data_IF_425681972973
#
_entry.id   IF_425681972973
#
_cell.length_a   1.000
_cell.length_b   1.000
_cell.length_c   1.000
_cell.angle_alpha   90.00
_cell.angle_beta   90.00
_cell.angle_gamma   90.00
#
_symmetry.space_group_name_H-M   'P 1'
#
loop_
_entity.id
_entity.type
_entity.pdbx_description
1 polymer ?
#
# COMPACT_ATOMS: atom_id res chain seq x y z
N UNK A 1 7.69 4.88 18.64
CA UNK A 1 8.26 4.91 17.16
C UNK A 1 7.10 5.04 16.24
N UNK A 2 6.69 6.71 16.04
CA UNK A 2 5.76 7.18 15.28
C UNK A 2 6.23 8.16 14.64
N UNK A 3 8.06 8.65 14.76
CA UNK A 3 8.56 9.78 13.99
C UNK A 3 9.44 10.17 13.26
N UNK A 4 9.98 8.74 12.99
CA UNK A 4 10.97 8.83 11.63
C UNK A 4 10.65 9.16 10.19
N UNK A 5 9.72 9.17 10.05
CA UNK A 5 9.13 9.50 8.07
C UNK A 5 8.81 10.74 8.24
N UNK A 6 8.83 11.65 8.27
CA UNK A 6 8.23 13.24 8.23
C UNK A 6 8.78 14.24 7.47
N UNK A 7 9.75 14.08 6.85
CA UNK A 7 10.99 14.52 5.80
C UNK A 7 10.27 14.59 4.65
N UNK A 8 9.58 15.18 3.77
CA UNK A 8 9.96 15.11 2.37
C UNK A 8 8.77 14.86 1.59
N UNK A 9 8.33 13.53 1.68
CA UNK A 9 7.68 12.57 0.45
C UNK A 9 5.73 12.99 0.94
N UNK A 10 5.90 13.13 1.97
CA UNK A 10 4.20 13.50 2.27
C UNK A 10 3.39 14.80 1.24
N UNK A 11 3.86 15.29 0.57
CA UNK A 11 3.71 16.55 0.38
C UNK A 11 4.47 16.65 -1.38
N UNK A 12 4.46 15.72 -1.76
CA UNK A 12 4.61 15.27 -3.26
C UNK A 12 4.05 14.66 -4.35
N UNK A 13 3.71 15.43 -5.38
CA UNK A 13 3.15 14.47 -6.44
C UNK A 13 4.55 13.92 -7.49
N UNK A 14 4.32 13.18 -8.13
CA UNK A 14 5.90 12.61 -8.79
C UNK A 14 5.49 12.27 -10.18
N UNK A 15 5.60 12.56 -11.43
CA UNK A 15 4.86 12.55 -12.58
C UNK A 15 6.12 11.53 -13.43
N UNK A 16 5.97 10.42 -14.15
CA UNK A 16 6.99 9.54 -14.63
C UNK A 16 6.40 9.42 -15.93
N UNK A 17 7.12 9.49 -17.44
CA UNK A 17 7.04 9.63 -18.53
C UNK A 17 7.80 9.00 -19.30
N UNK A 18 7.26 8.20 -20.37
CA UNK A 18 8.87 8.04 -21.32
C UNK A 18 9.28 9.18 -22.36
N UNK A 19 10.27 9.06 -22.34
CA UNK A 19 11.24 9.95 -23.05
C UNK A 19 11.65 8.99 -24.71
N UNK A 20 10.58 9.87 -25.40
CA UNK A 20 10.91 9.59 -26.98
C UNK A 20 10.60 8.01 -27.64
N UNK A 21 10.79 8.29 -29.07
CA UNK A 21 10.70 6.34 -29.04
C UNK A 21 12.05 5.62 -29.47
N UNK A 22 11.26 4.25 -28.99
CA UNK A 22 12.05 3.12 -28.64
C UNK A 22 13.87 2.76 -28.08
N UNK A 23 13.63 2.25 -26.88
CA UNK A 23 15.00 2.27 -25.79
C UNK A 23 15.89 1.95 -26.94
N UNK A 24 16.91 2.70 -26.42
CA UNK A 24 18.31 2.71 -27.24
C UNK A 24 18.65 1.43 -26.78
N UNK A 25 19.82 1.18 -27.02
CA UNK A 25 21.00 -0.02 -25.98
C UNK A 25 21.84 0.32 -25.74
N UNK A 26 22.23 0.42 -24.28
CA UNK A 26 23.52 0.79 -23.61
C UNK A 26 24.97 0.20 -24.44
N UNK A 27 25.83 0.33 -23.87
CA UNK A 27 27.58 -0.10 -24.03
C UNK A 27 27.35 -1.62 -24.01
N UNK A 28 26.44 -2.38 -23.28
CA UNK A 28 26.92 -3.49 -23.24
C UNK A 28 25.13 -4.02 -23.44
N UNK A 29 24.54 -3.56 -24.30
CA UNK A 29 23.12 -4.14 -25.46
C UNK A 29 22.13 -4.16 -24.26
N UNK A 30 21.69 -3.66 -23.11
CA UNK A 30 20.68 -3.82 -22.23
C UNK A 30 19.53 -2.42 -22.74
N UNK A 31 18.64 -3.01 -23.31
CA UNK A 31 17.40 -1.63 -23.49
C UNK A 31 17.49 -0.68 -22.18
N UNK A 32 18.03 0.49 -22.69
CA UNK A 32 17.61 1.75 -22.25
C UNK A 32 16.21 2.42 -22.12
N UNK A 33 15.38 1.77 -21.39
CA UNK A 33 14.30 3.15 -21.26
C UNK A 33 14.65 4.25 -20.72
N UNK A 34 14.50 5.44 -21.46
CA UNK A 34 14.58 6.72 -21.27
C UNK A 34 13.04 7.06 -20.54
N UNK A 35 13.48 7.55 -19.55
CA UNK A 35 12.30 8.09 -18.80
C UNK A 35 12.73 9.41 -18.02
N UNK A 36 11.26 10.39 -18.23
CA UNK A 36 11.29 11.59 -17.75
C UNK A 36 10.60 11.39 -16.58
N UNK A 37 11.43 12.36 -15.70
CA UNK A 37 11.16 11.96 -13.97
C UNK A 37 10.60 13.74 -13.39
N UNK A 38 9.56 13.55 -13.25
CA UNK A 38 8.80 15.66 -12.87
C UNK A 38 8.36 15.36 -11.41
N UNK A 39 9.51 15.77 -10.29
CA UNK A 39 9.06 16.09 -9.21
C UNK A 39 7.95 17.81 -8.68
N UNK A 40 7.11 17.37 -8.33
CA UNK A 40 6.61 19.00 -7.88
C UNK A 40 6.03 18.95 -6.46
N UNK A 41 6.47 18.97 -5.76
CA UNK A 41 6.51 19.87 -4.19
C UNK A 41 5.85 20.91 -3.99
N UNK A 42 4.34 20.18 -3.02
CA UNK A 42 3.36 21.03 -2.55
C UNK A 42 3.70 22.72 -2.03
N UNK A 43 2.73 23.53 -2.70
CA UNK A 43 3.46 25.14 -1.92
C UNK A 43 4.63 25.90 -2.57
N UNK A 44 5.73 24.86 -2.89
CA UNK A 44 6.72 25.61 -4.07
C UNK A 44 6.33 25.35 -5.55
N UNK A 45 6.27 24.17 -6.01
CA UNK A 45 5.66 23.64 -7.13
C UNK A 45 4.66 23.76 -7.75
N UNK A 46 3.15 23.66 -6.71
CA UNK A 46 1.85 23.49 -7.07
C UNK A 46 1.00 24.19 -5.81
N UNK A 47 -0.19 24.40 -6.28
CA UNK A 47 -0.59 25.23 -4.97
C UNK A 47 -2.03 24.57 -4.84
N UNK A 48 -2.29 22.95 -4.74
CA UNK A 48 -3.18 22.01 -4.36
C UNK A 48 -2.84 20.82 -5.29
N UNK A 49 -3.15 19.59 -4.38
CA UNK A 49 -3.06 18.44 -4.91
C UNK A 49 -3.81 17.93 -6.16
N UNK A 50 -5.36 18.63 -5.99
CA UNK A 50 -5.89 18.73 -7.43
C UNK A 50 -5.31 19.14 -8.79
N UNK A 51 -4.70 20.08 -8.76
CA UNK A 51 -3.83 20.84 -9.40
C UNK A 51 -2.37 20.14 -9.87
N UNK A 52 -1.97 19.79 -8.66
CA UNK A 52 -0.73 18.95 -9.36
C UNK A 52 -1.08 17.45 -9.80
N UNK A 53 -1.96 16.87 -9.52
CA UNK A 53 -2.74 15.00 -10.12
C UNK A 53 -2.92 15.63 -11.67
N UNK A 54 -3.53 16.70 -12.11
CA UNK A 54 -4.54 16.85 -13.12
C UNK A 54 -3.55 17.82 -14.29
N UNK A 55 -3.12 18.37 -13.75
CA UNK A 55 -2.20 19.27 -14.58
C UNK A 55 -1.48 18.56 -15.50
N UNK A 56 -0.47 17.30 -14.75
CA UNK A 56 0.30 16.47 -15.53
C UNK A 56 -0.50 15.24 -17.04
N UNK A 57 -1.65 15.63 -17.00
CA UNK A 57 -2.66 14.83 -17.53
C UNK A 57 -2.34 15.41 -18.94
N UNK A 58 -2.10 16.36 -19.26
CA UNK A 58 -2.02 17.56 -20.84
C UNK A 58 -0.64 16.91 -20.94
N UNK A 59 0.25 16.39 -20.48
CA UNK A 59 1.61 15.98 -20.89
C UNK A 59 1.55 14.57 -21.12
N UNK A 60 0.19 13.54 -20.67
CA UNK A 60 0.27 12.08 -21.22
C UNK A 60 1.39 11.72 -19.90
N UNK A 61 1.28 11.20 -19.16
CA UNK A 61 2.04 10.96 -17.97
C UNK A 61 1.71 9.29 -18.32
N UNK A 62 2.59 8.19 -18.21
CA UNK A 62 2.53 7.05 -17.55
C UNK A 62 2.21 6.67 -16.18
N UNK A 63 2.65 7.15 -15.60
CA UNK A 63 2.64 6.95 -13.99
C UNK A 63 2.75 8.44 -12.79
N UNK A 64 1.91 8.44 -12.14
CA UNK A 64 1.72 9.49 -11.61
C UNK A 64 1.89 8.77 -10.51
N UNK A 65 2.76 9.37 -9.37
CA UNK A 65 2.61 9.17 -8.28
C UNK A 65 2.42 9.97 -6.55
N UNK A 66 1.92 9.85 -5.60
CA UNK A 66 1.00 11.01 -4.88
C UNK A 66 1.63 10.37 -3.58
N UNK A 67 2.29 11.23 -2.94
CA UNK A 67 2.63 11.06 -1.29
C UNK A 67 1.58 11.15 -0.41
N UNK A 68 0.42 12.07 -0.24
CA UNK A 68 -0.55 11.65 0.73
C UNK A 68 -1.85 11.55 0.04
N UNK A 69 -2.85 11.16 0.31
CA UNK A 69 -4.13 11.52 0.56
C UNK A 69 -5.05 12.06 1.17
N UNK A 70 -4.77 13.59 1.31
CA UNK A 70 -5.35 14.36 2.26
C UNK A 70 -6.90 14.49 2.98
N UNK A 71 -7.31 14.70 1.61
CA UNK A 71 -8.86 15.23 0.96
C UNK A 71 -9.60 14.45 -0.25
N UNK A 72 -10.79 14.84 0.12
CA UNK A 72 -12.05 14.30 -0.62
C UNK A 72 -11.57 14.54 -2.28
N UNK A 73 -11.18 16.12 -2.47
CA UNK A 73 -10.67 16.61 -4.00
C UNK A 73 -9.83 15.42 -4.55
N UNK A 74 -8.46 15.62 -3.73
CA UNK A 74 -7.53 14.41 -3.87
C UNK A 74 -8.00 13.07 -4.52
N UNK A 75 -9.02 12.30 -3.35
CA UNK A 75 -9.90 11.08 -4.33
C UNK A 75 -9.76 11.36 -5.13
N UNK A 76 -10.97 12.33 -5.76
CA UNK A 76 -12.07 12.25 -6.79
C UNK A 76 -10.75 12.51 -8.05
N UNK A 77 -9.59 13.35 -7.77
CA UNK A 77 -8.55 13.57 -8.84
C UNK A 77 -7.60 12.29 -9.01
N UNK A 78 -7.38 10.84 -8.22
CA UNK A 78 -7.12 10.30 -8.35
C UNK A 78 -7.92 9.08 -8.96
N UNK A 79 -9.30 9.14 -8.60
CA UNK A 79 -9.80 7.82 -9.38
C UNK A 79 -10.14 8.40 -10.86
N UNK A 80 -10.35 9.77 -11.31
CA UNK A 80 -10.29 10.13 -12.40
C UNK A 80 -9.21 9.92 -13.29
N UNK A 81 -7.88 9.89 -12.50
CA UNK A 81 -6.93 9.15 -13.62
C UNK A 81 -6.69 8.34 -13.82
N UNK A 82 -6.93 7.55 -12.73
CA UNK A 82 -6.90 6.04 -12.65
C UNK A 82 -7.87 5.33 -13.80
N UNK A 83 -9.28 5.83 -13.96
CA UNK A 83 -10.09 5.51 -14.64
C UNK A 83 -9.61 5.67 -16.07
N UNK A 84 -9.03 7.01 -16.66
CA UNK A 84 -8.49 7.20 -17.43
C UNK A 84 -7.33 6.34 -18.26
N UNK A 85 -6.92 5.19 -17.53
CA UNK A 85 -6.22 4.57 -17.48
C UNK A 85 -4.49 4.35 -17.44
N UNK A 86 -4.03 5.89 -16.52
CA UNK A 86 -3.00 5.99 -15.76
C UNK A 86 -2.63 5.19 -14.76
N UNK A 87 -1.73 4.49 -14.62
CA UNK A 87 -1.22 4.55 -13.44
C UNK A 87 -1.43 5.48 -11.72
N UNK A 88 -1.71 5.00 -11.12
CA UNK A 88 -1.93 6.09 -9.89
C UNK A 88 -1.05 5.27 -8.54
N UNK A 89 -0.21 5.75 -8.07
CA UNK A 89 0.32 5.29 -6.32
C UNK A 89 0.23 6.12 -5.85
N UNK A 90 -0.31 5.75 -4.43
CA UNK A 90 -0.90 6.80 -3.56
C UNK A 90 -0.27 5.90 -2.33
N UNK A 91 -0.13 6.49 -1.24
CA UNK A 91 0.22 6.01 0.21
C UNK A 91 -1.02 6.89 1.26
N UNK A 92 -1.18 5.93 2.08
CA UNK A 92 -2.23 6.58 2.97
C UNK A 92 -1.61 5.52 4.20
N UNK A 93 -2.27 6.67 5.47
CA UNK A 93 -1.83 5.85 6.79
C UNK A 93 -3.29 5.17 7.16
N UNK A 94 -2.68 3.92 7.30
CA UNK A 94 -4.12 2.80 7.52
C UNK A 94 -3.31 1.77 8.30
N UNK A 95 -3.92 0.70 9.08
CA UNK A 95 -3.59 -0.51 9.38
C UNK A 95 -3.60 -1.67 8.76
N UNK A 96 -4.51 -1.98 8.16
CA UNK A 96 -5.13 -3.09 7.03
C UNK A 96 -5.42 -2.61 5.85
N UNK A 97 -5.62 -3.98 4.82
CA UNK A 97 -6.35 -3.35 3.81
C UNK A 97 -7.70 -2.63 3.64
N UNK A 98 -8.77 -3.21 4.41
CA UNK A 98 -10.04 -3.02 4.68
C UNK A 98 -10.36 -1.66 5.34
N UNK A 99 -9.45 -0.92 6.06
CA UNK A 99 -9.34 0.09 6.38
C UNK A 99 -8.61 1.41 5.43
N UNK A 100 -7.99 1.14 4.86
CA UNK A 100 -7.10 1.70 3.28
C UNK A 100 -8.31 1.96 3.06
N UNK A 101 -9.31 1.25 2.29
CA UNK A 101 -10.53 1.02 1.48
C UNK A 101 -11.59 2.22 2.06
N UNK A 102 -11.74 1.76 3.17
CA UNK A 102 -13.18 2.41 4.34
C UNK A 102 -12.27 4.21 3.78
N UNK A 103 -10.88 4.26 4.47
CA UNK A 103 -10.82 5.48 4.53
C UNK A 103 -11.00 5.97 3.18
N UNK A 104 -10.38 5.68 2.17
CA UNK A 104 -10.25 5.83 0.77
C UNK A 104 -11.79 6.65 0.29
N UNK A 105 -12.55 5.92 0.61
CA UNK A 105 -14.13 6.17 0.01
C UNK A 105 -14.73 6.95 1.49
N UNK A 106 -14.36 7.02 2.30
CA UNK A 106 -15.20 7.51 3.40
C UNK A 106 -16.05 9.08 3.74
N UNK A 107 -15.20 9.67 1.83
CA UNK A 107 -15.33 11.26 2.25
C UNK A 107 -17.47 10.67 1.17
N UNK A 108 -17.36 10.13 0.76
CA UNK A 108 -18.81 9.65 -0.22
C UNK A 108 -19.77 8.95 1.08
N UNK A 109 -21.19 9.33 0.24
CA UNK A 109 -22.20 8.26 1.15
C UNK A 109 -23.49 8.17 0.15
N UNK A 110 -24.40 7.21 0.32
CA UNK A 110 -25.23 7.10 -0.43
C UNK A 110 -24.99 6.29 -2.10
N UNK A 111 -25.64 7.08 -2.92
CA UNK A 111 -25.68 6.61 -4.44
C UNK A 111 -24.32 7.13 -4.66
N UNK A 112 -23.62 8.13 -4.27
CA UNK A 112 -22.34 8.57 -4.91
C UNK A 112 -21.15 7.16 -3.94
N UNK A 113 -21.26 7.05 -3.19
CA UNK A 113 -20.26 5.41 -2.24
C UNK A 113 -20.44 4.60 -3.38
N UNK A 114 -21.54 3.85 -3.57
CA UNK A 114 -21.59 2.55 -4.41
C UNK A 114 -20.85 2.78 -5.85
N UNK A 115 -21.50 4.53 -6.38
CA UNK A 115 -20.67 4.37 -8.12
C UNK A 115 -18.87 4.81 -7.58
N UNK A 116 -18.80 5.12 -6.63
CA UNK A 116 -17.10 4.89 -6.41
C UNK A 116 -16.70 3.68 -5.99
N UNK A 117 -17.21 3.10 -5.42
CA UNK A 117 -17.06 1.32 -5.08
C UNK A 117 -17.09 0.67 -6.07
N UNK A 118 -17.86 0.91 -7.28
CA UNK A 118 -17.91 0.39 -8.49
C UNK A 118 -16.32 1.03 -9.46
N UNK A 119 -16.01 1.94 -9.35
CA UNK A 119 -14.77 2.74 -9.74
C UNK A 119 -13.57 2.37 -9.09
N UNK A 120 -13.45 2.33 -8.09
CA UNK A 120 -12.69 1.68 -7.34
C UNK A 120 -12.20 0.07 -7.93
N UNK A 121 -13.09 -0.88 -8.22
CA UNK A 121 -13.45 -2.23 -8.09
C UNK A 121 -12.77 -2.13 -9.64
N UNK A 122 -13.00 -1.45 -10.35
CA UNK A 122 -12.76 -1.18 -11.78
C UNK A 122 -11.09 -0.91 -12.00
N UNK A 123 -10.66 -0.28 -11.44
CA UNK A 123 -8.97 0.84 -11.84
C UNK A 123 -8.08 0.04 -10.61
N UNK A 124 -8.58 -0.09 -9.52
CA UNK A 124 -7.70 -0.75 -8.21
C UNK A 124 -7.22 -1.85 -8.82
N UNK A 125 -5.55 -2.24 -8.46
CA UNK A 125 -4.64 -2.87 -9.11
C UNK A 125 -4.19 -3.85 -7.74
N UNK A 126 -3.89 -3.16 -6.45
CA UNK A 126 -3.67 -3.84 -5.35
C UNK A 126 -3.15 -2.93 -4.24
N UNK A 127 -3.48 -3.04 -3.24
CA UNK A 127 -3.17 -2.95 -2.04
C UNK A 127 -1.59 -3.39 -0.97
N UNK A 128 -0.37 -2.84 -0.64
CA UNK A 128 0.23 -3.38 0.04
C UNK A 128 0.53 -2.31 1.45
N UNK A 129 0.65 -3.19 2.35
CA UNK A 129 1.23 -2.43 3.71
C UNK A 129 2.03 -3.21 4.45
N UNK A 130 2.74 -2.38 4.60
CA UNK A 130 4.15 -2.16 5.00
C UNK A 130 4.41 -2.07 6.69
N UNK A 131 5.27 -2.77 7.29
CA UNK A 131 5.33 -2.79 8.19
C UNK A 131 6.99 -2.78 8.55
N UNK A 132 7.77 -2.08 9.22
CA UNK A 132 8.90 -2.36 9.57
C UNK A 132 9.34 -3.15 10.85
N UNK A 133 10.27 -3.78 11.17
CA UNK A 133 10.15 -4.82 12.45
C UNK A 133 11.69 -4.34 12.60
N UNK A 134 12.26 -4.16 13.76
CA UNK A 134 13.45 -4.93 13.90
C UNK A 134 13.91 -6.39 13.82
N UNK A 135 14.87 -6.50 13.44
CA UNK A 135 15.27 -7.81 13.23
C UNK A 135 15.80 -8.27 14.28
N UNK A 136 15.86 -10.13 14.62
CA UNK A 136 15.75 -10.62 15.82
C UNK A 136 17.22 -10.14 17.12
N UNK A 137 18.17 -9.91 16.16
CA UNK A 137 19.59 -9.86 16.28
C UNK A 137 19.77 -8.04 16.60
N UNK A 138 18.55 -7.40 16.25
CA UNK A 138 18.32 -5.52 16.17
C UNK A 138 19.23 -4.67 15.12
N UNK A 139 20.37 -5.78 14.00
CA UNK A 139 21.64 -5.24 13.28
C UNK A 139 20.76 -4.68 12.34
N UNK A 140 19.47 -4.57 11.93
CA UNK A 140 19.11 -4.22 10.63
C UNK A 140 17.10 -4.06 10.64
N UNK A 141 16.59 -3.86 9.67
CA UNK A 141 14.94 -4.12 9.70
C UNK A 141 14.65 -4.85 8.74
N UNK A 142 13.46 -5.36 9.11
CA UNK A 142 12.83 -6.57 8.10
C UNK A 142 11.55 -6.32 8.09
N UNK A 143 10.68 -5.87 6.50
CA UNK A 143 9.66 -5.62 5.87
C UNK A 143 8.98 -6.80 6.48
N UNK A 144 7.56 -6.90 7.22
CA UNK A 144 6.56 -7.18 7.17
C UNK A 144 5.53 -6.57 6.17
N UNK A 145 4.67 -7.44 5.36
CA UNK A 145 3.51 -6.75 5.12
C UNK A 145 2.08 -7.67 4.71
N UNK A 146 1.29 -6.72 3.99
CA UNK A 146 0.10 -7.45 3.86
C UNK A 146 0.11 -7.15 2.24
N UNK A 147 -0.73 -7.60 1.55
CA UNK A 147 -1.07 -7.63 0.02
C UNK A 147 -2.26 -8.39 -0.72
N UNK A 148 -3.09 -7.26 -0.87
CA UNK A 148 -4.36 -7.13 -1.45
C UNK A 148 -3.89 -7.61 -3.25
N UNK A 149 -4.19 -8.54 -3.75
CA UNK A 149 -4.42 -8.27 -5.32
C UNK A 149 -5.54 -8.36 -5.56
N UNK A 150 -6.13 -6.77 -6.59
CA UNK A 150 -7.91 -6.81 -7.39
C UNK A 150 -8.01 -7.77 -8.16
N UNK A 151 -7.95 -9.38 -7.83
CA UNK A 151 -8.73 -10.37 -8.86
C UNK A 151 -10.30 -10.05 -8.82
N UNK A 152 -10.73 -11.02 -9.98
CA UNK A 152 -12.15 -10.68 -9.99
C UNK A 152 -12.89 -10.74 -8.64
N UNK A 153 -12.48 -11.85 -7.82
CA UNK A 153 -13.26 -11.82 -6.62
C UNK A 153 -13.24 -10.61 -5.68
N UNK A 154 -11.87 -9.96 -5.38
CA UNK A 154 -11.71 -9.03 -4.91
C UNK A 154 -12.37 -8.24 -5.58
N UNK A 155 -12.43 -7.78 -6.65
CA UNK A 155 -13.10 -6.43 -7.32
C UNK A 155 -14.67 -6.76 -7.03
N UNK A 156 -15.48 -7.86 -6.92
CA UNK A 156 -16.93 -8.30 -6.64
C UNK A 156 -17.22 -7.99 -5.50
N UNK A 157 -16.27 -8.28 -4.41
CA UNK A 157 -16.44 -7.75 -3.31
C UNK A 157 -16.36 -6.29 -2.61
N UNK A 158 -15.38 -5.39 -3.58
CA UNK A 158 -15.31 -4.13 -3.79
C UNK A 158 -16.62 -3.51 -4.24
N UNK A 159 -17.13 -3.91 -5.30
CA UNK A 159 -18.06 -3.50 -6.39
C UNK A 159 -19.32 -3.45 -4.89
N UNK A 160 -19.90 -4.88 -4.62
CA UNK A 160 -20.73 -4.81 -3.72
C UNK A 160 -20.72 -4.34 -2.17
N UNK A 161 -20.19 -3.51 -1.74
CA UNK A 161 -19.02 -3.08 -0.48
C UNK A 161 -18.86 -3.72 0.59
N UNK A 162 -18.82 -5.22 0.47
CA UNK A 162 -18.32 -6.17 1.43
C UNK A 162 -16.98 -6.25 1.70
N UNK A 163 -16.34 -4.89 2.03
CA UNK A 163 -14.92 -4.60 2.75
C UNK A 163 -14.34 -5.84 3.80
N UNK A 164 -15.18 -6.17 4.49
CA UNK A 164 -15.38 -7.09 5.64
C UNK A 164 -14.37 -8.62 5.24
N UNK A 165 -15.24 -8.87 4.06
CA UNK A 165 -14.82 -10.01 3.85
C UNK A 165 -13.40 -10.21 2.45
N UNK A 166 -12.79 -9.44 2.46
CA UNK A 166 -11.92 -9.27 1.91
C UNK A 166 -10.43 -9.60 2.30
N UNK A 167 -10.31 -9.66 4.11
CA UNK A 167 -9.48 -10.22 5.00
C UNK A 167 -9.60 -11.55 4.20
N UNK A 168 -10.64 -12.34 4.48
CA UNK A 168 -10.34 -13.74 4.51
C UNK A 168 -9.98 -14.27 2.85
N UNK A 169 -10.52 -13.16 2.11
CA UNK A 169 -9.90 -13.86 0.79
C UNK A 169 -8.25 -13.24 0.71
N UNK A 170 -8.18 -12.56 1.86
CA UNK A 170 -6.55 -11.79 1.23
C UNK A 170 -5.99 -13.42 1.64
N UNK A 171 -6.32 -14.00 2.99
CA UNK A 171 -5.71 -14.90 3.84
C UNK A 171 -5.90 -16.36 2.72
N UNK A 172 -6.75 -16.78 2.09
CA UNK A 172 -7.11 -17.77 1.25
C UNK A 172 -6.06 -17.33 -0.26
N UNK A 173 -5.70 -16.47 -0.60
CA UNK A 173 -5.54 -15.64 -1.91
C UNK A 173 -3.40 -16.15 -2.04
N UNK A 174 -3.31 -16.78 -1.85
CA UNK A 174 -1.73 -17.23 -1.87
C UNK A 174 -1.39 -17.55 -3.17
N UNK A 175 -2.48 -17.87 -4.15
CA UNK A 175 -2.15 -18.50 -5.77
C UNK A 175 -2.08 -17.34 -6.49
N UNK A 176 -2.12 -16.31 -5.70
CA UNK A 176 -2.66 -14.71 -6.49
C UNK A 176 -0.79 -14.04 -5.77
N UNK A 177 0.33 -14.76 -4.82
CA UNK A 177 0.89 -13.54 -3.89
C UNK A 177 0.22 -13.10 -2.55
N UNK A 178 -1.52 -12.74 -2.57
CA UNK A 178 -2.12 -12.54 -1.18
C UNK A 178 -1.59 -13.14 -0.29
N UNK A 179 -1.31 -12.36 1.22
CA UNK A 179 -1.45 -12.67 2.33
C UNK A 179 -1.91 -11.64 3.45
N UNK A 180 -1.82 -11.92 4.68
CA UNK A 180 -2.30 -11.21 5.67
C UNK A 180 -0.81 -10.46 6.39
N UNK A 181 -1.14 -9.48 7.05
CA UNK A 181 -0.23 -9.30 7.84
C UNK A 181 0.18 -10.01 9.05
N UNK A 182 -0.71 -10.84 9.51
CA UNK A 182 -0.22 -12.19 10.21
C UNK A 182 0.45 -12.91 9.67
N UNK A 183 -0.24 -13.50 8.63
CA UNK A 183 0.73 -14.58 7.44
C UNK A 183 2.16 -13.95 7.45
N UNK A 184 2.39 -13.01 7.29
CA UNK A 184 3.37 -12.45 6.97
C UNK A 184 4.71 -12.29 8.26
N UNK A 185 3.94 -11.67 9.23
CA UNK A 185 4.29 -11.73 10.62
C UNK A 185 5.26 -13.21 11.24
N UNK A 186 4.27 -14.48 10.83
CA UNK A 186 4.25 -15.82 11.22
C UNK A 186 5.38 -16.23 10.69
N UNK A 187 5.87 -16.09 9.24
CA UNK A 187 6.27 -16.38 8.29
C UNK A 187 7.99 -16.02 8.89
N UNK A 188 7.74 -14.72 9.32
CA UNK A 188 9.13 -14.02 9.64
C UNK A 188 9.61 -14.55 10.67
N UNK A 189 8.64 -14.38 11.46
CA UNK A 189 9.09 -15.10 13.26
C UNK A 189 9.67 -16.98 13.10
N UNK A 190 9.02 -17.58 11.99
CA UNK A 190 9.64 -19.05 11.74
C UNK A 190 10.68 -19.06 11.39
N UNK A 191 11.05 -17.97 10.42
CA UNK A 191 12.32 -17.93 10.14
C UNK A 191 13.05 -17.34 10.86
N UNK A 192 12.89 -16.91 12.72
CA UNK A 192 13.72 -16.21 12.99
C UNK A 192 14.59 -14.42 12.84
N UNK A 193 13.66 -14.14 11.78
CA UNK A 193 13.66 -12.77 11.02
C UNK A 193 13.52 -11.98 11.81
N UNK A 194 12.73 -12.27 12.99
CA UNK A 194 11.79 -11.21 13.74
C UNK A 194 11.97 -11.97 15.59
N UNK A 195 11.67 -11.12 16.42
CA UNK A 195 10.79 -11.70 17.74
C UNK A 195 9.58 -11.37 17.55
N UNK A 196 9.53 -12.63 18.64
CA UNK A 196 8.12 -12.73 18.49
C UNK A 196 7.12 -11.60 19.39
N UNK A 197 7.75 -11.28 20.36
CA UNK A 197 7.40 -10.15 20.81
C UNK A 197 6.74 -8.94 20.04
N UNK A 198 7.71 -8.89 19.66
CA UNK A 198 7.27 -7.64 18.32
C UNK A 198 6.70 -7.52 17.66
N UNK A 199 6.05 -8.60 17.30
CA UNK A 199 5.46 -9.15 16.13
C UNK A 199 4.01 -8.63 16.62
N UNK A 200 3.50 -8.88 17.97
CA UNK A 200 2.70 -8.57 18.70
C UNK A 200 1.82 -6.97 18.66
N UNK A 201 3.14 -6.35 18.76
CA UNK A 201 2.78 -4.76 18.71
C UNK A 201 2.16 -4.52 17.30
N UNK A 202 2.67 -5.01 16.26
CA UNK A 202 2.00 -4.53 15.02
C UNK A 202 1.02 -5.37 14.52
N UNK A 203 0.65 -6.35 14.78
CA UNK A 203 -0.57 -7.25 14.77
C UNK A 203 -1.86 -6.66 14.80
N UNK A 204 -2.72 -6.65 13.82
CA UNK A 204 -4.34 -5.56 14.29
C UNK A 204 -5.17 -7.17 15.14
N UNK A 205 -4.58 -8.51 14.79
CA UNK A 205 -5.13 -9.50 15.88
C UNK A 205 -4.51 -10.77 16.43
N UNK A 206 -4.34 -10.42 17.41
CA UNK A 206 -3.04 -10.88 18.42
C UNK A 206 -3.95 -12.92 18.56
N UNK A 207 -5.28 -12.67 18.46
CA UNK A 207 -5.62 -14.23 18.52
C UNK A 207 -4.93 -15.15 17.39
N UNK A 208 -5.30 -14.51 16.33
CA UNK A 208 -5.14 -14.43 15.00
C UNK A 208 -3.25 -14.77 14.92
N UNK A 209 -2.38 -14.39 15.31
CA UNK A 209 -1.33 -14.60 15.29
C UNK A 209 -0.83 -15.48 16.12
N UNK A 210 -1.46 -16.15 17.31
CA UNK A 210 -0.73 -16.69 18.07
C UNK A 210 -1.33 -17.78 17.64
N UNK A 211 -2.57 -18.08 16.94
CA UNK A 211 -2.85 -19.44 16.74
C UNK A 211 -1.71 -19.80 15.39
N UNK A 212 -1.37 -18.87 14.23
CA UNK A 212 -0.41 -19.52 13.63
C UNK A 212 1.32 -19.43 14.22
N UNK A 213 1.59 -19.43 14.96
CA UNK A 213 2.88 -19.71 15.70
C UNK A 213 2.92 -20.32 16.53
N UNK A 214 1.61 -20.84 16.92
CA UNK A 214 1.35 -21.83 17.98
C UNK A 214 1.88 -21.21 19.76
N UNK A 215 2.09 -19.59 19.50
CA UNK A 215 2.81 -19.30 20.60
C UNK A 215 1.60 -18.30 21.29
N UNK A 216 1.81 -17.96 22.26
CA UNK A 216 0.94 -16.72 23.05
C UNK A 216 1.47 -16.25 23.52
N UNK A 217 1.24 -14.35 23.58
CA UNK A 217 2.04 -13.51 23.96
C UNK A 217 2.69 -13.05 25.36
N UNK A 218 2.10 -14.19 25.79
CA UNK A 218 2.48 -14.46 27.43
C UNK A 218 3.70 -15.49 27.32
N UNK A 219 3.99 -16.32 26.76
CA UNK A 219 4.67 -17.20 26.52
C UNK A 219 6.70 -17.20 26.71
N UNK A 220 6.79 -15.73 26.13
CA UNK A 220 8.23 -15.24 26.04
C UNK A 220 8.61 -14.55 27.33
N UNK A 221 7.77 -14.75 28.32
CA UNK A 221 8.15 -14.28 29.76
C UNK A 221 8.53 -15.39 30.83
N UNK A 222 8.81 -16.47 30.46
CA UNK A 222 9.06 -17.84 31.62
C UNK A 222 10.25 -18.07 30.87
N UNK A 223 10.99 -18.03 29.66
CA UNK A 223 12.33 -18.50 29.49
C UNK A 223 13.64 -17.36 29.68
N UNK A 224 13.48 -16.35 30.13
CA UNK A 224 14.39 -15.56 30.66
C UNK A 224 14.47 -14.91 32.19
N UNK A 225 13.69 -15.96 33.33
CA UNK A 225 13.81 -15.82 34.43
C UNK A 225 14.86 -17.28 34.66
N UNK A 226 15.07 -17.65 34.48
CA UNK A 226 16.16 -18.93 34.66
C UNK A 226 17.73 -19.07 34.12
N UNK A 227 18.49 -18.23 34.19
CA UNK A 227 19.82 -18.35 33.71
C UNK A 227 20.58 -17.90 34.57
#
# INVERSE_FOLDING_TARGET
MKQFVRSTVNETVCRISRSGPAPGRDRAGAAVMNTILSQRAMGVNVTGFRVAITEPLRQRPDVIAIGEVPDHDTVEAILRTADYGHLVIVTMHTRNVCDFIGRFLGFYAGHEYHQKLALLASSLIGVVLQALMASSDESRYVLATELLVNNPASASYIREGKIHMLRNLIRQGRSDGMHTLNQSLAQLIAERRIALMSAFYVSYDDAELAQLTGKSAHSGRSDEAGA
#
